data_IF_918416549953
#
_entry.id   IF_918416549953
#
_cell.length_a   1.000
_cell.length_b   1.000
_cell.length_c   1.000
_cell.angle_alpha   90.00
_cell.angle_beta   90.00
_cell.angle_gamma   90.00
#
_symmetry.space_group_name_H-M   'P 1'
#
loop_
_entity.id
_entity.type
_entity.pdbx_description
1 polymer ?
#
# COMPACT_ATOMS: atom_id res chain seq x y z
N UNK A 1 -3.74 -12.63 -14.63
CA UNK A 1 -4.81 -12.99 -13.64
C UNK A 1 -4.88 -11.47 -13.10
N UNK A 2 -5.97 -10.69 -13.63
CA UNK A 2 -6.17 -9.33 -13.01
C UNK A 2 -6.29 -9.50 -11.45
N UNK A 3 -6.21 -8.40 -10.45
CA UNK A 3 -5.64 -8.24 -9.60
C UNK A 3 -6.48 -6.32 -9.61
N UNK A 4 -6.83 -6.39 -8.24
CA UNK A 4 -7.26 -5.15 -7.41
C UNK A 4 -5.78 -4.46 -6.19
N UNK A 5 -5.60 -3.00 -6.85
CA UNK A 5 -4.67 -2.10 -6.22
C UNK A 5 -5.61 -1.45 -5.17
N UNK A 6 -5.56 -1.44 -4.11
CA UNK A 6 -5.62 -0.67 -2.72
C UNK A 6 -4.79 0.20 -1.96
N UNK A 7 -4.78 1.57 -2.70
CA UNK A 7 -4.20 2.57 -2.36
C UNK A 7 -4.42 3.38 -0.73
N UNK A 8 -3.63 3.36 0.27
CA UNK A 8 -3.84 4.24 1.48
C UNK A 8 -2.74 5.44 1.67
N UNK A 9 -3.15 6.23 1.89
CA UNK A 9 -2.41 7.31 1.76
C UNK A 9 -2.75 8.05 3.58
N UNK A 10 -3.28 7.79 4.11
CA UNK A 10 -3.53 8.06 5.74
C UNK A 10 -3.37 6.28 6.73
N UNK A 11 -2.60 6.10 7.82
CA UNK A 11 -2.62 5.64 8.50
C UNK A 11 -3.70 4.66 9.45
N UNK A 12 -4.62 5.86 9.62
CA UNK A 12 -5.89 5.16 10.27
C UNK A 12 -6.93 4.71 9.00
N UNK A 13 -6.97 4.79 7.62
CA UNK A 13 -7.70 4.17 6.51
C UNK A 13 -7.02 2.95 6.27
N UNK A 14 -5.69 2.49 6.23
CA UNK A 14 -5.01 1.15 6.43
C UNK A 14 -5.39 0.45 7.84
N UNK A 15 -5.30 0.64 8.89
CA UNK A 15 -5.85 0.25 10.14
C UNK A 15 -7.66 -0.27 9.64
N UNK A 16 -8.44 0.01 9.21
CA UNK A 16 -9.32 0.49 9.38
C UNK A 16 -9.95 -0.48 7.77
N UNK A 17 -9.00 -0.56 6.96
CA UNK A 17 -9.27 -1.31 5.59
C UNK A 17 -10.30 -0.46 4.91
N UNK A 18 -9.79 1.04 4.49
CA UNK A 18 -10.49 2.13 3.87
C UNK A 18 -9.61 1.91 2.90
N UNK A 19 -10.06 2.01 1.63
CA UNK A 19 -8.78 1.94 0.84
C UNK A 19 -9.07 3.71 0.47
N UNK A 20 -8.17 4.38 0.44
CA UNK A 20 -8.18 5.95 -0.16
C UNK A 20 -8.07 5.91 -1.76
N UNK A 21 -7.86 5.26 -2.93
CA UNK A 21 -7.97 4.53 -3.82
C UNK A 21 -7.78 3.37 -4.40
N UNK A 22 -8.41 2.73 -5.39
CA UNK A 22 -8.95 1.52 -5.81
C UNK A 22 -8.51 1.72 -7.27
N UNK A 23 -7.68 0.54 -7.97
CA UNK A 23 -7.06 0.24 -9.45
C UNK A 23 -7.29 -0.95 -9.50
N UNK A 24 -8.27 -1.16 -10.45
CA UNK A 24 -7.89 -2.48 -11.51
C UNK A 24 -6.18 -2.65 -12.11
N UNK A 25 -5.43 -3.52 -12.33
CA UNK A 25 -3.77 -3.51 -12.58
C UNK A 25 -4.22 -5.11 -13.11
N UNK A 26 -3.45 -5.04 -14.53
CA UNK A 26 -3.20 -6.78 -15.18
C UNK A 26 -2.62 -8.06 -14.52
N UNK A 27 -1.78 -7.45 -13.35
CA UNK A 27 -1.49 -8.89 -12.46
C UNK A 27 -0.95 -8.37 -11.10
N UNK A 28 -1.18 -9.00 -10.19
CA UNK A 28 -0.34 -9.22 -9.10
C UNK A 28 1.39 -8.37 -8.89
N UNK A 29 1.95 -9.09 -9.80
CA UNK A 29 3.42 -8.44 -10.26
C UNK A 29 3.27 -7.20 -10.67
N UNK A 30 2.40 -6.79 -11.30
CA UNK A 30 2.14 -5.24 -11.96
C UNK A 30 1.79 -4.13 -10.61
N UNK A 31 1.39 -4.52 -9.78
CA UNK A 31 1.25 -4.19 -8.80
C UNK A 31 2.11 -3.90 -7.60
N UNK A 32 2.92 -4.66 -7.28
CA UNK A 32 4.34 -5.04 -6.79
C UNK A 32 4.79 -3.95 -6.94
N UNK A 33 5.12 -4.02 -8.63
CA UNK A 33 6.23 -2.82 -9.43
C UNK A 33 5.67 -1.44 -8.87
N UNK A 34 4.15 -1.33 -9.24
CA UNK A 34 3.86 0.08 -8.69
C UNK A 34 4.16 0.56 -7.43
N UNK A 35 3.80 -0.21 -6.53
CA UNK A 35 3.67 -0.32 -5.39
C UNK A 35 5.23 0.47 -4.75
N UNK A 36 6.07 -0.62 -5.15
CA UNK A 36 7.82 -0.33 -4.85
C UNK A 36 7.78 0.58 -5.49
N UNK A 37 7.96 0.91 -6.92
CA UNK A 37 8.25 2.38 -7.01
C UNK A 37 8.02 3.48 -6.53
N UNK A 38 6.60 3.69 -6.29
CA UNK A 38 5.58 4.64 -5.21
C UNK A 38 6.42 4.58 -3.98
N UNK A 39 6.80 3.68 -3.00
CA UNK A 39 7.18 3.63 -1.83
C UNK A 39 8.59 3.88 -2.01
N UNK A 40 9.34 3.86 -2.77
CA UNK A 40 10.68 4.23 -2.77
C UNK A 40 10.86 5.80 -3.24
N UNK A 41 10.38 6.38 -4.05
CA UNK A 41 10.24 7.45 -4.36
C UNK A 41 9.72 8.32 -2.71
N UNK A 42 8.83 7.32 -2.25
CA UNK A 42 8.36 8.67 -0.97
C UNK A 42 8.81 8.64 0.22
N UNK A 43 10.01 7.39 0.03
CA UNK A 43 10.62 6.66 1.53
C UNK A 43 11.46 8.15 2.39
N UNK A 44 11.84 8.94 1.66
CA UNK A 44 12.56 10.23 2.30
C UNK A 44 11.82 11.73 2.53
N UNK A 45 10.39 11.62 2.08
CA UNK A 45 9.33 12.74 2.66
C UNK A 45 8.74 12.43 3.76
N UNK A 46 8.92 11.29 4.61
CA UNK A 46 8.07 11.38 5.47
C UNK A 46 6.43 11.39 5.12
N UNK A 47 6.40 11.03 4.45
CA UNK A 47 4.81 10.60 3.84
C UNK A 47 4.35 9.50 3.95
N UNK A 48 3.15 8.98 4.80
CA UNK A 48 2.68 7.59 5.08
C UNK A 48 2.05 7.68 3.19
N UNK A 49 2.46 6.08 2.92
CA UNK A 49 2.11 5.63 1.46
C UNK A 49 1.82 4.42 2.33
N UNK A 50 0.43 2.97 1.88
CA UNK A 50 0.49 1.95 1.89
C UNK A 50 -0.61 1.06 0.85
N UNK A 51 0.04 0.00 0.72
CA UNK A 51 -0.73 -1.05 -0.45
C UNK A 51 -1.23 -1.98 -0.12
N UNK A 52 -2.62 -2.35 -0.73
CA UNK A 52 -3.28 -3.73 -0.35
C UNK A 52 -3.26 -4.55 -1.81
N UNK A 53 -2.65 -5.90 -2.35
CA UNK A 53 -3.14 -5.99 -3.47
C UNK A 53 -4.20 -7.51 -3.32
N UNK A 54 -5.15 -7.24 -4.07
CA UNK A 54 -5.77 -8.60 -4.03
C UNK A 54 -6.49 -9.23 -5.89
N UNK A 55 -6.31 -10.49 -5.54
CA UNK A 55 -7.24 -10.93 -6.53
C UNK A 55 -8.49 -10.42 -7.03
N UNK A 56 -9.06 -10.39 -8.24
CA UNK A 56 -10.06 -10.60 -8.31
C UNK A 56 -11.51 -11.68 -7.78
N UNK A 57 -10.61 -12.94 -6.90
CA UNK A 57 -11.45 -13.43 -6.41
C UNK A 57 -11.72 -12.97 -4.68
N UNK A 58 -10.68 -12.20 -4.36
CA UNK A 58 -10.87 -11.84 -3.15
C UNK A 58 -9.44 -12.06 -2.12
N UNK A 59 -8.88 -12.92 -2.71
CA UNK A 59 -7.40 -13.03 -1.94
C UNK A 59 -6.17 -12.27 -1.68
N UNK A 60 -5.77 -11.82 -0.07
CA UNK A 60 -5.47 -10.78 -0.09
C UNK A 60 -4.24 -11.85 -0.26
N UNK A 61 -3.39 -11.08 -1.50
CA UNK A 61 -1.75 -11.71 -1.90
C UNK A 61 -0.56 -11.00 -1.36
N UNK A 62 -0.78 -10.09 -0.58
CA UNK A 62 0.39 -8.88 -0.52
C UNK A 62 -0.32 -7.44 0.55
N UNK A 63 0.68 -7.32 1.78
CA UNK A 63 0.01 -6.53 1.92
C UNK A 63 1.72 -5.05 2.40
N UNK A 64 2.13 -4.73 1.89
CA UNK A 64 3.33 -3.67 2.07
C UNK A 64 3.00 -2.49 3.30
N UNK A 65 3.22 -2.62 4.01
CA UNK A 65 3.85 -1.24 5.20
C UNK A 65 4.45 -0.25 4.63
N UNK A 66 4.02 0.66 5.29
CA UNK A 66 5.55 1.82 4.85
C UNK A 66 5.42 2.86 6.24
N UNK A 67 6.87 3.02 6.63
CA UNK A 67 6.75 3.88 7.71
C UNK A 67 7.16 5.52 7.10
N UNK A 68 7.29 6.57 7.84
CA UNK A 68 8.05 5.85 9.12
C UNK A 68 6.57 6.11 10.42
N UNK A 69 6.13 4.98 11.16
CA UNK A 69 5.57 5.23 12.40
C UNK A 69 6.99 5.62 13.06
N UNK A 70 6.85 7.34 13.40
CA UNK A 70 8.04 7.85 14.53
C UNK A 70 8.25 6.77 15.21
N UNK A 71 9.16 6.31 15.67
CA UNK A 71 9.66 5.34 16.39
C UNK A 71 9.32 6.78 17.73
N UNK A 72 8.55 5.98 18.58
CA UNK A 72 8.21 7.11 19.79
C UNK A 72 9.60 7.29 20.25
N UNK A 73 10.63 8.47 20.26
CA UNK A 73 11.49 8.83 20.51
C UNK A 73 11.60 8.77 22.24
N UNK A 74 12.43 8.02 22.56
CA UNK A 74 12.99 7.71 24.20
C UNK A 74 12.97 9.05 24.25
N UNK A 75 11.87 10.25 24.82
CA UNK A 75 12.31 10.90 25.64
C UNK A 75 12.26 10.97 27.42
#
# INVERSE_FOLDING_TARGET
MKAILKVYNNPHNYSLDFPDEIRQIGSCTEGIKIARGNISKLRRTGVFIAYQIETTMGDLMYKLPIYPIKRAGKR
#
